data_IF_562029812634
#
_entry.id   IF_562029812634
#
_cell.length_a   1.000
_cell.length_b   1.000
_cell.length_c   1.000
_cell.angle_alpha   90.00
_cell.angle_beta   90.00
_cell.angle_gamma   90.00
#
_symmetry.space_group_name_H-M   'P 1'
#
loop_
_entity.id
_entity.type
_entity.pdbx_description
1 polymer ?
#
# COMPACT_ATOMS: atom_id res chain seq x y z
N UNK A 1 -21.16 -6.03 12.07
CA UNK A 1 -22.68 -5.43 11.78
C UNK A 1 -23.46 -6.91 11.51
N UNK A 2 -24.44 -7.19 11.73
CA UNK A 2 -25.05 -8.19 12.12
C UNK A 2 -26.19 -8.43 10.68
N UNK A 3 -26.20 -8.80 9.57
CA UNK A 3 -27.08 -8.71 8.59
C UNK A 3 -28.47 -9.22 9.11
N UNK A 4 -29.48 -7.93 8.94
CA UNK A 4 -30.43 -8.21 9.43
C UNK A 4 -31.41 -8.88 8.56
N UNK A 5 -31.67 -10.13 8.61
CA UNK A 5 -32.58 -11.01 7.51
C UNK A 5 -34.28 -10.90 7.92
N UNK A 6 -34.46 -9.83 7.21
CA UNK A 6 -35.87 -9.64 6.63
C UNK A 6 -36.62 -10.32 6.00
N UNK A 7 -36.89 -11.35 6.57
CA UNK A 7 -37.87 -12.59 5.99
C UNK A 7 -39.16 -12.26 5.38
N UNK A 8 -39.95 -11.33 5.78
CA UNK A 8 -40.98 -10.83 5.10
C UNK A 8 -41.16 -9.94 3.97
N UNK A 9 -40.91 -10.85 2.54
CA UNK A 9 -40.98 -10.10 1.28
C UNK A 9 -41.42 -8.53 1.34
N UNK A 10 -43.03 -8.05 2.29
CA UNK A 10 -43.36 -7.05 1.87
C UNK A 10 -42.85 -6.15 3.02
N UNK A 11 -42.24 -6.35 4.07
CA UNK A 11 -41.59 -5.46 5.00
C UNK A 11 -39.84 -5.18 4.45
N UNK A 12 -39.28 -6.30 3.90
CA UNK A 12 -38.17 -5.92 3.00
C UNK A 12 -38.42 -4.82 1.63
N UNK A 13 -39.19 -5.31 1.14
CA UNK A 13 -39.58 -4.07 -0.29
C UNK A 13 -39.48 -2.88 0.36
N UNK A 14 -40.53 -2.20 1.29
CA UNK A 14 -40.83 -1.12 1.86
C UNK A 14 -39.21 -0.57 2.35
N UNK A 15 -38.75 -1.22 3.24
CA UNK A 15 -37.74 -0.98 3.72
C UNK A 15 -36.39 -0.85 2.58
N UNK A 16 -36.35 -1.14 1.63
CA UNK A 16 -35.96 -1.11 0.68
C UNK A 16 -36.01 0.24 -0.08
N UNK A 17 -37.26 0.79 -0.25
CA UNK A 17 -38.06 1.47 -0.65
C UNK A 17 -37.66 3.06 0.63
N UNK A 18 -37.25 3.06 1.73
CA UNK A 18 -36.95 4.18 2.24
C UNK A 18 -35.54 4.02 2.24
N UNK A 19 -34.91 3.45 2.30
CA UNK A 19 -32.99 2.75 2.12
C UNK A 19 -32.73 4.35 1.28
N UNK A 20 -33.50 3.64 -0.05
CA UNK A 20 -33.31 4.31 -1.57
C UNK A 20 -33.73 5.78 -1.20
N UNK A 21 -34.66 6.37 -0.70
CA UNK A 21 -35.09 8.07 -0.40
C UNK A 21 -33.87 8.65 0.60
N UNK A 22 -33.78 7.71 1.51
CA UNK A 22 -32.34 8.37 2.68
C UNK A 22 -31.49 8.55 2.33
N UNK A 23 -30.82 7.37 1.06
CA UNK A 23 -29.48 7.65 0.64
C UNK A 23 -29.77 8.73 -0.70
N UNK A 24 -30.58 9.55 -1.20
CA UNK A 24 -30.72 10.24 -2.41
C UNK A 24 -30.89 11.57 -1.33
N UNK A 25 -32.07 11.64 -0.27
CA UNK A 25 -31.89 12.62 0.69
C UNK A 25 -30.20 13.14 1.26
N UNK A 26 -29.44 12.04 1.97
CA UNK A 26 -28.38 12.01 2.54
C UNK A 26 -27.03 12.80 1.09
N UNK A 27 -27.38 12.28 0.20
CA UNK A 27 -26.71 13.07 -0.99
C UNK A 27 -27.17 14.12 -1.49
N UNK A 28 -28.14 14.38 -1.24
CA UNK A 28 -28.86 15.64 -1.34
C UNK A 28 -28.66 16.58 -0.75
N UNK A 29 -28.33 16.70 0.82
CA UNK A 29 -27.87 17.42 1.93
C UNK A 29 -26.46 17.96 1.71
N UNK A 30 -25.33 16.57 1.45
CA UNK A 30 -24.23 16.64 1.17
C UNK A 30 -23.97 17.82 -0.04
N UNK A 31 -25.27 17.96 -1.68
CA UNK A 31 -24.58 18.37 -2.34
C UNK A 31 -25.24 20.05 -1.87
N UNK A 32 -25.61 20.51 -0.84
CA UNK A 32 -26.25 21.56 -0.62
C UNK A 32 -25.60 22.11 0.31
N UNK A 33 -24.85 21.10 1.40
CA UNK A 33 -23.62 21.79 2.42
C UNK A 33 -22.65 22.42 1.37
N UNK A 34 -22.13 21.13 0.09
CA UNK A 34 -20.72 22.14 -0.85
C UNK A 34 -21.11 23.44 -1.22
N UNK A 35 -22.59 23.40 -1.93
CA UNK A 35 -22.75 24.82 -2.33
C UNK A 35 -22.59 25.77 -1.55
N UNK A 36 -23.32 25.84 0.06
CA UNK A 36 -22.98 26.60 1.18
C UNK A 36 -21.71 26.93 1.23
N UNK A 37 -20.81 26.21 1.10
CA UNK A 37 -19.38 26.47 1.48
C UNK A 37 -18.64 26.65 0.73
N UNK A 38 -18.95 26.43 -0.84
CA UNK A 38 -18.64 27.61 -2.21
C UNK A 38 -18.84 28.84 -1.81
N UNK A 39 -20.19 29.03 -1.29
CA UNK A 39 -20.88 30.44 -1.19
C UNK A 39 -20.10 30.66 -0.29
N UNK A 40 -19.42 30.59 0.46
CA UNK A 40 -18.85 31.26 1.74
C UNK A 40 -17.49 31.13 2.06
N UNK A 41 -16.79 30.55 1.08
CA UNK A 41 -15.50 30.53 0.72
C UNK A 41 -15.77 32.12 -0.57
N UNK A 42 -16.05 32.24 -0.96
CA UNK A 42 -17.18 33.17 -2.26
C UNK A 42 -16.80 34.69 -1.18
N UNK A 43 -17.31 34.24 -0.50
CA UNK A 43 -17.96 35.79 0.23
C UNK A 43 -16.56 36.28 0.97
N UNK A 44 -15.77 35.58 1.66
CA UNK A 44 -14.64 35.66 2.39
C UNK A 44 -13.50 36.09 1.23
N UNK A 45 -13.41 35.70 0.19
CA UNK A 45 -12.63 36.01 -1.15
C UNK A 45 -13.28 37.58 -1.80
N UNK A 46 -14.44 37.39 -1.21
CA UNK A 46 -14.67 39.65 -1.63
C UNK A 46 -14.29 40.09 -1.02
N UNK A 47 -14.47 39.72 0.72
CA UNK A 47 -14.39 40.61 2.12
C UNK A 47 -12.75 40.65 2.26
N UNK A 48 -11.76 40.02 1.45
CA UNK A 48 -10.50 40.04 2.08
C UNK A 48 -9.54 40.49 0.71
N UNK A 49 -10.56 40.38 -0.68
CA UNK A 49 -9.86 41.31 -2.03
C UNK A 49 -9.23 42.43 -1.65
N UNK A 50 -10.30 43.58 -0.70
CA UNK A 50 -9.33 45.18 -0.95
C UNK A 50 -7.71 44.94 -0.16
N UNK A 51 -7.75 44.51 0.80
CA UNK A 51 -6.54 43.59 1.79
C UNK A 51 -5.75 43.55 0.80
N UNK A 52 -5.74 42.56 0.28
CA UNK A 52 -4.99 41.89 -0.74
C UNK A 52 -4.58 42.60 -1.33
N UNK A 53 -5.30 43.24 -2.45
CA UNK A 53 -4.47 44.28 -3.42
C UNK A 53 -4.06 45.84 -2.79
N UNK A 54 -4.79 45.89 -1.61
CA UNK A 54 -3.97 46.84 -0.86
C UNK A 54 -2.46 46.54 -0.75
N UNK A 55 -2.16 45.11 -0.21
CA UNK A 55 -1.01 45.00 0.24
C UNK A 55 0.05 43.91 -0.14
N UNK A 56 -0.57 44.28 -2.08
CA UNK A 56 0.13 43.30 -3.09
C UNK A 56 1.67 44.00 -3.75
N UNK A 57 1.40 45.11 -3.31
CA UNK A 57 2.72 46.04 -3.98
C UNK A 57 3.57 46.58 -2.92
N UNK A 58 3.70 45.72 -1.61
CA UNK A 58 4.71 46.53 -0.30
C UNK A 58 6.04 45.30 -0.32
N UNK A 59 5.07 43.67 -0.81
CA UNK A 59 6.83 43.17 -1.13
C UNK A 59 7.52 44.12 -2.03
N UNK A 60 7.15 44.37 -3.44
CA UNK A 60 7.66 45.16 -4.16
C UNK A 60 8.67 46.26 -4.10
N UNK A 61 7.92 46.96 -3.26
CA UNK A 61 8.55 48.35 -2.62
C UNK A 61 9.50 47.95 -1.39
N UNK A 62 9.33 46.89 -0.52
CA UNK A 62 10.59 46.32 0.49
C UNK A 62 11.51 45.64 -0.25
N UNK A 63 12.08 45.46 -1.67
CA UNK A 63 12.66 44.58 -1.90
C UNK A 63 13.34 46.15 -3.15
N UNK A 64 12.55 47.11 -2.80
CA UNK A 64 13.53 48.42 -3.70
C UNK A 64 14.26 49.38 -2.40
N UNK A 65 13.81 49.32 -0.88
CA UNK A 65 14.74 49.93 0.30
C UNK A 65 15.53 49.58 0.73
N UNK A 66 16.76 49.32 0.01
CA UNK A 66 18.13 49.13 0.76
C UNK A 66 18.72 50.22 2.65
N UNK A 67 17.80 51.23 2.37
CA UNK A 67 18.38 51.71 3.48
C UNK A 67 17.35 51.94 5.07
N UNK A 68 17.72 51.52 6.12
CA UNK A 68 16.90 51.32 7.23
C UNK A 68 15.94 52.08 7.67
N UNK A 69 16.48 53.17 7.48
CA UNK A 69 16.31 54.48 7.87
C UNK A 69 14.73 55.09 7.36
N UNK A 70 14.07 54.66 6.39
CA UNK A 70 13.31 55.23 5.89
C UNK A 70 12.05 54.43 5.84
N UNK A 71 12.37 52.90 6.68
CA UNK A 71 11.13 52.26 6.95
C UNK A 71 10.20 52.60 8.21
N UNK A 72 11.10 53.48 9.34
CA UNK A 72 10.57 53.87 9.93
C UNK A 72 9.37 54.74 10.29
N UNK A 73 10.08 55.36 9.12
CA UNK A 73 8.62 56.81 8.80
C UNK A 73 7.72 57.09 7.61
N UNK A 74 7.77 55.40 6.95
CA UNK A 74 6.78 55.09 6.21
C UNK A 74 5.58 54.05 7.28
N UNK A 75 6.25 53.31 7.70
CA UNK A 75 5.40 52.41 8.41
C UNK A 75 4.64 53.29 10.00
N UNK A 76 4.79 54.88 10.22
CA UNK A 76 4.12 55.55 11.01
C UNK A 76 2.59 56.62 10.61
N UNK A 77 2.77 56.28 9.08
CA UNK A 77 1.49 57.06 8.24
C UNK A 77 0.74 56.49 7.84
N UNK A 78 0.63 54.81 8.31
CA UNK A 78 -0.44 54.14 8.19
C UNK A 78 -1.84 54.59 9.12
N UNK A 79 -2.86 54.61 8.54
CA UNK A 79 -4.65 54.76 9.37
C UNK A 79 -4.35 53.63 10.21
N UNK A 80 -4.55 54.70 11.37
CA UNK A 80 -4.79 53.36 12.80
C UNK A 80 -6.05 52.77 12.31
N UNK A 81 -6.26 51.61 12.48
CA UNK A 81 -7.44 50.87 12.08
C UNK A 81 -8.43 50.92 13.24
N UNK A 82 -10.01 51.40 13.12
CA UNK A 82 -10.52 51.82 14.49
C UNK A 82 -11.09 50.92 14.68
N UNK A 83 -11.42 50.90 15.91
CA UNK A 83 -12.12 49.78 16.71
C UNK A 83 -13.30 48.81 16.04
N UNK A 84 -13.23 47.52 16.26
CA UNK A 84 -13.45 46.85 15.50
C UNK A 84 -14.35 46.22 17.24
N UNK A 85 -15.83 45.88 16.96
CA UNK A 85 -16.47 45.14 18.15
C UNK A 85 -16.29 44.04 18.64
N UNK A 86 -15.90 44.04 19.57
CA UNK A 86 -15.32 42.41 20.27
C UNK A 86 -16.33 41.40 20.52
N UNK A 87 -16.74 40.63 19.14
CA UNK A 87 -17.67 39.22 19.26
C UNK A 87 -16.41 38.23 20.00
N UNK A 88 -17.08 37.45 20.91
CA UNK A 88 -16.61 36.86 22.23
C UNK A 88 -16.91 35.45 21.23
N UNK A 89 -15.69 34.76 20.68
CA UNK A 89 -15.60 33.37 20.15
C UNK A 89 -15.29 32.59 20.88
N UNK A 90 -15.83 31.91 22.04
CA UNK A 90 -15.29 30.84 22.77
C UNK A 90 -14.66 29.65 22.33
N UNK A 91 -13.70 29.56 20.84
CA UNK A 91 -13.35 28.61 20.61
C UNK A 91 -11.82 28.52 20.93
N UNK A 92 -11.13 27.37 21.82
CA UNK A 92 -9.98 27.09 22.29
C UNK A 92 -9.20 26.33 20.99
N UNK A 93 -8.18 26.65 20.60
CA UNK A 93 -7.26 26.61 19.16
C UNK A 93 -6.41 24.89 20.15
N UNK A 94 -6.60 24.11 20.26
CA UNK A 94 -5.61 22.61 20.53
C UNK A 94 -5.49 22.68 19.09
N UNK A 95 -4.82 23.49 18.59
CA UNK A 95 -3.94 23.24 17.33
C UNK A 95 -2.62 23.57 16.77
N UNK A 96 -2.07 22.14 17.22
CA UNK A 96 -0.49 22.20 16.64
C UNK A 96 -0.45 21.70 15.04
N UNK A 97 -0.37 23.57 14.42
CA UNK A 97 -0.37 23.38 13.18
C UNK A 97 0.61 22.63 12.52
N UNK A 98 0.28 21.36 11.92
CA UNK A 98 1.16 20.58 11.13
C UNK A 98 1.98 21.51 10.16
N UNK A 99 3.02 21.75 10.41
CA UNK A 99 4.03 22.54 9.15
C UNK A 99 3.97 21.85 7.98
N UNK A 100 3.80 21.51 7.26
CA UNK A 100 3.99 21.19 5.90
C UNK A 100 5.04 21.85 5.31
N UNK A 101 6.15 20.98 4.82
CA UNK A 101 7.13 21.61 3.83
C UNK A 101 6.55 21.51 2.35
N UNK A 102 7.34 22.79 1.16
CA UNK A 102 6.73 22.74 -0.17
C UNK A 102 7.27 21.45 -0.61
N UNK A 103 7.81 20.94 -0.60
CA UNK A 103 7.76 19.43 -1.20
C UNK A 103 6.94 18.46 -0.69
N UNK A 104 6.77 18.08 0.36
CA UNK A 104 5.50 16.89 0.34
C UNK A 104 4.37 17.75 0.01
N UNK A 105 3.70 18.93 0.55
CA UNK A 105 2.71 19.73 -0.31
C UNK A 105 2.41 19.58 -1.83
N UNK A 106 3.05 19.60 -2.41
CA UNK A 106 3.11 19.75 -3.65
C UNK A 106 3.05 18.52 -4.49
N UNK A 107 3.66 17.15 -3.48
CA UNK A 107 3.02 15.82 -4.10
C UNK A 107 2.13 15.54 -3.41
N UNK A 108 1.53 15.63 -2.47
CA UNK A 108 0.20 15.61 -1.61
C UNK A 108 -0.82 15.96 -2.70
N UNK A 109 -0.48 17.17 -2.92
CA UNK A 109 -1.17 18.06 -3.64
C UNK A 109 -2.16 17.72 -4.83
N UNK A 110 -0.77 16.80 -5.37
CA UNK A 110 -0.47 16.31 -6.81
C UNK A 110 -1.59 14.85 -6.98
N UNK A 111 -1.40 14.26 -5.81
CA UNK A 111 -2.65 12.81 -5.59
C UNK A 111 -4.00 13.22 -5.73
N UNK A 112 -3.86 13.73 -4.33
CA UNK A 112 -5.17 14.34 -4.49
C UNK A 112 -6.20 14.98 -5.62
N UNK A 113 -5.21 15.54 -6.32
CA UNK A 113 -6.38 16.50 -7.51
C UNK A 113 -6.24 15.39 -8.72
N UNK A 114 -5.26 14.47 -8.96
CA UNK A 114 -5.58 13.53 -10.24
C UNK A 114 -5.65 12.67 -10.05
N UNK A 115 -6.73 12.03 -9.92
CA UNK A 115 -7.30 10.47 -9.37
C UNK A 115 -6.60 9.35 -10.30
N UNK A 116 -6.27 10.20 -11.76
CA UNK A 116 -6.03 8.64 -12.19
C UNK A 116 -4.16 8.74 -12.67
N UNK A 117 -3.56 9.53 -11.67
CA UNK A 117 -2.09 9.05 -12.22
C UNK A 117 -1.65 8.85 -10.51
N UNK A 118 -2.46 8.64 -9.43
CA UNK A 118 -1.77 8.20 -8.11
C UNK A 118 -2.46 6.42 -7.79
N UNK A 119 -1.65 6.03 -7.74
CA UNK A 119 -1.73 4.51 -6.81
C UNK A 119 -2.27 4.67 -5.73
N UNK A 120 -3.58 4.74 -5.02
CA UNK A 120 -4.32 4.52 -3.86
C UNK A 120 -3.37 2.82 -2.94
N UNK A 121 -3.04 2.15 -3.94
CA UNK A 121 -3.00 0.56 -3.41
C UNK A 121 -1.84 0.70 -2.59
N UNK A 122 -0.72 1.01 -2.93
CA UNK A 122 0.45 1.47 -2.16
C UNK A 122 1.31 3.00 -1.93
N UNK A 123 0.29 3.49 -2.24
CA UNK A 123 0.47 5.45 -1.80
C UNK A 123 -0.30 5.66 0.00
N UNK A 124 0.26 6.83 -0.24
CA UNK A 124 -0.62 7.60 1.29
C UNK A 124 -1.87 7.90 0.66
N UNK A 125 -3.24 7.01 1.91
CA UNK A 125 -4.42 7.09 1.74
C UNK A 125 -5.18 7.89 3.19
N UNK A 126 -5.67 8.29 3.21
CA UNK A 126 -6.71 8.79 4.26
C UNK A 126 -8.08 8.09 4.66
N UNK A 127 -8.39 7.52 5.73
CA UNK A 127 -9.53 6.52 5.98
C UNK A 127 -11.06 7.23 6.04
N UNK A 128 -10.80 8.61 5.89
CA UNK A 128 -11.77 9.66 6.35
C UNK A 128 -12.52 10.11 4.58
N UNK A 129 -11.72 9.51 3.49
CA UNK A 129 -11.96 10.27 2.02
C UNK A 129 -11.23 11.11 2.29
N UNK A 130 -11.03 11.89 0.85
CA UNK A 130 -10.03 12.99 0.06
C UNK A 130 -10.75 14.49 1.07
N UNK A 131 -11.61 14.13 1.35
CA UNK A 131 -12.46 15.60 1.37
C UNK A 131 -11.91 16.05 2.69
N UNK A 132 -10.98 15.30 3.49
CA UNK A 132 -11.22 16.16 5.11
C UNK A 132 -9.57 16.07 5.18
N UNK A 133 -8.42 15.99 4.13
CA UNK A 133 -6.88 16.23 4.10
C UNK A 133 -6.31 17.12 4.33
N UNK A 134 -6.96 18.45 3.87
CA UNK A 134 -6.01 19.45 3.86
C UNK A 134 -6.91 20.58 5.63
N UNK A 135 -7.90 20.02 5.83
CA UNK A 135 -7.80 20.32 7.67
C UNK A 135 -7.63 19.03 8.38
N UNK A 136 -7.05 17.84 8.19
CA UNK A 136 -7.17 16.99 9.28
C UNK A 136 -5.85 15.99 8.44
N UNK A 137 -4.52 16.26 8.51
CA UNK A 137 -3.45 15.34 8.24
C UNK A 137 -3.02 14.78 9.05
N UNK A 138 -3.94 14.56 10.25
CA UNK A 138 -3.80 13.55 11.34
C UNK A 138 -3.92 12.07 11.23
N UNK A 139 -4.47 11.94 10.00
CA UNK A 139 -4.77 10.51 9.89
C UNK A 139 -4.39 10.10 8.12
N UNK A 140 -3.22 9.95 7.98
CA UNK A 140 -2.29 9.38 7.01
C UNK A 140 -2.07 7.92 7.16
N UNK A 141 -2.36 7.02 6.40
CA UNK A 141 -1.57 5.70 6.44
C UNK A 141 -0.82 5.41 5.20
N UNK A 142 0.20 4.58 5.17
CA UNK A 142 0.50 3.42 4.27
C UNK A 142 0.34 2.07 4.63
N UNK A 143 -0.28 1.32 4.05
CA UNK A 143 -0.18 0.22 4.50
C UNK A 143 -1.39 -0.01 5.26
N UNK A 144 -0.79 -0.78 6.31
CA UNK A 144 -1.74 -0.55 7.86
C UNK A 144 -1.35 0.00 8.83
N UNK A 145 -0.16 1.21 8.68
CA UNK A 145 0.56 2.09 9.30
C UNK A 145 0.29 3.07 9.26
N UNK A 146 -0.72 4.09 10.26
CA UNK A 146 -0.28 5.27 10.51
C UNK A 146 0.97 6.30 10.04
N UNK A 147 0.97 7.03 9.79
CA UNK A 147 2.20 8.19 9.05
C UNK A 147 1.55 9.66 10.17
N UNK A 148 3.14 10.23 10.25
CA UNK A 148 3.03 11.20 10.08
C UNK A 148 4.04 12.42 9.28
N UNK A 149 3.77 13.53 8.81
CA UNK A 149 4.29 14.15 8.01
C UNK A 149 4.81 15.71 8.62
N UNK A 150 6.18 16.06 9.39
CA UNK A 150 6.67 17.17 9.64
C UNK A 150 7.15 17.79 8.76
N UNK A 151 7.27 19.14 8.18
CA UNK A 151 7.26 19.41 7.19
C UNK A 151 7.68 18.45 5.70
N UNK A 152 8.86 18.15 5.49
CA UNK A 152 8.99 16.86 4.44
C UNK A 152 9.36 15.51 4.85
N UNK A 153 9.62 15.60 6.13
CA UNK A 153 9.88 14.11 6.83
C UNK A 153 8.80 13.36 7.13
N UNK A 154 9.24 12.28 7.02
CA UNK A 154 8.27 11.64 7.14
C UNK A 154 8.35 10.12 8.44
N UNK A 155 7.50 10.42 9.35
CA UNK A 155 7.60 9.62 10.62
C UNK A 155 6.35 8.12 10.65
N UNK A 156 7.03 6.91 10.65
CA UNK A 156 6.37 5.75 10.66
C UNK A 156 6.38 5.08 12.13
N UNK A 157 6.01 4.93 13.12
CA UNK A 157 6.04 5.35 14.30
C UNK A 157 6.94 5.38 15.24
N UNK A 158 8.40 5.03 15.54
CA UNK A 158 9.27 5.38 16.12
C UNK A 158 10.55 5.67 14.82
N UNK A 159 9.86 5.65 13.86
CA UNK A 159 11.17 5.64 12.95
C UNK A 159 10.97 7.12 11.94
N UNK A 160 11.97 8.30 11.76
CA UNK A 160 11.54 9.34 11.06
C UNK A 160 12.88 9.03 9.36
N UNK A 161 11.97 8.93 8.48
CA UNK A 161 12.59 9.18 7.18
C UNK A 161 12.91 10.65 6.67
N UNK A 162 13.90 10.86 6.29
CA UNK A 162 14.07 12.41 5.42
C UNK A 162 13.21 12.07 4.04
N UNK A 163 12.61 13.31 3.88
CA UNK A 163 11.72 13.61 2.71
C UNK A 163 12.35 14.56 1.79
N UNK A 164 13.06 13.35 0.62
CA UNK A 164 13.47 13.99 -0.39
C UNK A 164 12.55 13.62 -1.50
N UNK A 165 12.58 14.15 -2.59
CA UNK A 165 11.69 14.31 -3.85
C UNK A 165 11.61 12.96 -4.19
N UNK A 166 12.40 11.99 -4.48
CA UNK A 166 12.67 10.89 -4.50
C UNK A 166 11.74 9.76 -4.17
N UNK A 167 12.06 9.80 -2.39
CA UNK A 167 10.87 9.54 -1.37
C UNK A 167 9.39 9.97 -1.45
N UNK A 168 9.07 10.55 -1.64
CA UNK A 168 7.82 11.52 -1.72
C UNK A 168 7.42 10.96 -3.33
N UNK A 169 7.62 10.98 -4.40
CA UNK A 169 7.18 9.97 -5.63
C UNK A 169 7.16 9.08 -5.53
N UNK A 170 7.92 8.02 -4.70
CA UNK A 170 7.87 6.52 -4.96
C UNK A 170 6.42 6.10 -4.15
N UNK A 171 6.26 7.58 -2.98
CA UNK A 171 5.27 7.06 -2.15
C UNK A 171 3.73 7.74 -2.31
N UNK A 172 3.76 8.12 -4.20
CA UNK A 172 2.26 9.10 -4.33
C UNK A 172 2.41 8.89 -5.96
N UNK A 173 3.30 8.89 -6.75
CA UNK A 173 2.91 8.38 -8.17
C UNK A 173 3.03 7.05 -8.40
N UNK A 174 2.24 6.61 -9.33
CA UNK A 174 1.67 5.36 -10.03
C UNK A 174 3.12 4.89 -11.45
N UNK A 175 3.45 5.90 -11.46
CA UNK A 175 4.78 5.44 -12.55
C UNK A 175 5.81 6.62 -11.92
N UNK A 176 6.68 6.49 -11.52
CA UNK A 176 7.88 7.11 -10.85
C UNK A 176 8.63 7.24 -12.42
N UNK A 177 9.53 8.15 -13.07
CA UNK A 177 10.63 8.22 -14.06
C UNK A 177 12.05 7.83 -13.09
N UNK A 178 12.61 6.76 -13.73
CA UNK A 178 13.91 6.00 -12.98
C UNK A 178 15.10 6.77 -12.42
N UNK A 179 14.82 8.54 -13.39
CA UNK A 179 16.41 9.26 -12.91
C UNK A 179 15.84 10.42 -11.65
N UNK A 180 14.89 10.03 -11.06
CA UNK A 180 14.14 11.69 -10.23
C UNK A 180 14.47 10.58 -8.46
N UNK A 181 14.61 9.12 -8.43
CA UNK A 181 15.39 8.93 -7.17
C UNK A 181 16.53 8.09 -6.73
N UNK A 182 16.98 8.02 -6.01
CA UNK A 182 18.20 7.46 -5.61
C UNK A 182 18.57 5.79 -5.24
N UNK A 183 19.38 5.26 -5.18
CA UNK A 183 19.26 4.04 -4.38
C UNK A 183 19.03 4.06 -3.14
N UNK A 184 19.42 4.76 -2.30
CA UNK A 184 19.01 5.31 -0.74
C UNK A 184 17.38 5.22 -1.03
N UNK A 185 17.07 6.35 -1.59
CA UNK A 185 15.51 6.37 -1.63
C UNK A 185 14.94 4.77 -1.67
N UNK A 186 14.83 4.31 -2.44
CA UNK A 186 14.90 3.14 -3.05
C UNK A 186 14.88 1.92 -1.76
N UNK A 187 16.16 1.90 -1.20
CA UNK A 187 16.07 0.99 -0.17
C UNK A 187 15.41 1.66 1.33
N UNK A 188 15.32 2.97 1.40
CA UNK A 188 14.35 3.51 2.48
C UNK A 188 12.81 3.42 2.14
N UNK A 189 12.30 3.30 0.98
CA UNK A 189 11.09 2.92 0.49
C UNK A 189 10.46 1.51 0.61
N UNK A 190 11.92 0.97 0.28
CA UNK A 190 11.80 -1.27 0.75
C UNK A 190 11.31 -1.25 2.44
N UNK A 191 12.33 -0.59 3.04
CA UNK A 191 11.76 -0.85 4.60
C UNK A 191 10.43 -0.24 4.92
N UNK A 192 10.36 1.36 4.44
CA UNK A 192 9.00 1.59 4.82
C UNK A 192 7.44 0.53 4.26
N UNK A 193 7.59 0.23 2.99
CA UNK A 193 6.95 -0.64 2.55
C UNK A 193 6.72 -2.21 3.36
N UNK A 194 8.01 -3.11 3.90
CA UNK A 194 7.68 -3.81 4.83
C UNK A 194 7.53 -3.52 6.36
N UNK A 195 7.84 -2.32 7.13
CA UNK A 195 6.83 -1.44 8.08
C UNK A 195 5.40 -1.63 7.94
N UNK A 196 5.11 -0.79 7.10
CA UNK A 196 3.76 -0.54 6.95
C UNK A 196 2.92 -1.69 6.41
N UNK A 197 3.54 -3.19 6.17
CA UNK A 197 2.70 -3.97 5.62
C UNK A 197 2.03 -3.80 4.41
N UNK A 198 2.52 -2.82 3.74
CA UNK A 198 1.46 -2.25 2.50
C UNK A 198 2.09 -3.51 1.24
N UNK A 199 2.88 -4.01 1.47
CA UNK A 199 3.24 -4.71 0.42
C UNK A 199 2.72 -6.39 0.13
N UNK A 200 2.32 -6.64 1.19
CA UNK A 200 1.41 -8.18 1.33
C UNK A 200 0.24 -8.06 1.07
N UNK A 201 -0.68 -8.77 0.98
CA UNK A 201 -1.82 -9.23 0.49
C UNK A 201 -2.19 -9.76 1.73
N UNK A 202 -3.55 -8.97 2.76
CA UNK A 202 -4.07 -9.63 3.82
C UNK A 202 -5.02 -10.86 3.73
N UNK A 203 -5.42 -11.08 2.43
CA UNK A 203 -6.61 -11.80 1.77
C UNK A 203 -5.51 -13.34 1.24
N UNK A 204 -4.57 -13.02 0.48
CA UNK A 204 -4.10 -14.09 0.17
C UNK A 204 -2.19 -14.33 1.10
N UNK A 205 -2.57 -14.91 1.30
CA UNK A 205 -1.21 -15.48 2.43
C UNK A 205 0.05 -15.93 1.31
N UNK A 206 1.13 -14.90 1.51
CA UNK A 206 2.19 -15.69 0.81
C UNK A 206 2.59 -14.69 -0.49
N UNK A 207 1.32 -14.38 -0.98
CA UNK A 207 1.33 -13.26 -2.32
C UNK A 207 1.79 -11.67 -2.06
N UNK A 208 2.28 -11.20 -3.12
CA UNK A 208 2.34 -9.42 -2.89
C UNK A 208 0.90 -9.52 -2.77
N UNK A 209 0.70 -8.23 -2.84
CA UNK A 209 -1.05 -7.29 -3.25
C UNK A 209 -0.07 -7.00 -4.89
N UNK A 210 -1.55 -7.06 -5.19
CA UNK A 210 -1.27 -7.07 -6.84
C UNK A 210 -1.99 -5.79 -6.86
N UNK A 211 -1.12 -4.72 -7.85
CA UNK A 211 -1.95 -3.45 -8.35
C UNK A 211 -1.63 -3.77 -10.35
N UNK A 212 -2.30 -2.89 -10.80
CA UNK A 212 -1.88 -2.58 -12.72
C UNK A 212 -1.09 -1.48 -13.19
N UNK A 213 -0.42 -0.64 -11.88
CA UNK A 213 0.28 0.07 -12.03
C UNK A 213 1.74 0.02 -12.51
N UNK A 214 2.24 0.52 -13.00
CA UNK A 214 3.60 0.75 -13.51
C UNK A 214 4.61 0.55 -12.42
N UNK A 215 3.96 1.11 -11.47
CA UNK A 215 4.98 1.19 -10.16
C UNK A 215 5.16 -0.21 -9.37
N UNK A 216 4.00 -0.76 -9.57
CA UNK A 216 4.27 -2.63 -9.08
C UNK A 216 5.00 -3.33 -9.93
N UNK A 217 4.69 -3.00 -11.22
CA UNK A 217 5.32 -3.61 -12.48
C UNK A 217 6.91 -3.54 -12.25
N UNK A 218 7.76 -2.34 -11.80
CA UNK A 218 9.31 -2.20 -12.13
C UNK A 218 9.47 -2.10 -10.77
N UNK A 219 9.05 -1.77 -9.59
CA UNK A 219 9.39 -1.73 -8.37
C UNK A 219 8.65 -2.87 -7.33
N UNK A 220 7.76 -2.17 -6.86
CA UNK A 220 7.76 -3.15 -6.16
C UNK A 220 7.01 -4.89 -6.49
N UNK A 221 7.21 -5.25 -7.27
CA UNK A 221 7.01 -6.85 -7.40
C UNK A 221 8.88 -7.39 -7.61
N UNK A 222 9.55 -6.73 -8.40
CA UNK A 222 11.19 -6.47 -8.07
C UNK A 222 11.63 -6.91 -6.16
N UNK A 223 11.29 -5.98 -5.68
CA UNK A 223 11.18 -5.48 -4.09
C UNK A 223 10.59 -6.79 -3.49
N UNK A 224 9.50 -7.32 -3.56
CA UNK A 224 8.66 -8.70 -3.52
C UNK A 224 9.49 -9.91 -3.35
N UNK A 225 10.19 -10.01 -4.57
CA UNK A 225 11.04 -10.96 -4.78
C UNK A 225 11.93 -11.18 -4.58
N UNK A 226 12.89 -10.24 -4.06
CA UNK A 226 13.79 -10.39 -3.22
C UNK A 226 13.55 -10.64 -1.78
N UNK A 227 12.39 -9.82 -1.66
CA UNK A 227 11.93 -10.33 0.22
C UNK A 227 11.64 -11.54 0.31
N UNK A 228 10.57 -12.26 -0.51
CA UNK A 228 10.12 -13.43 -0.71
C UNK A 228 11.40 -14.70 -1.59
N UNK A 229 12.36 -14.16 -1.41
CA UNK A 229 13.47 -14.79 -2.35
C UNK A 229 13.69 -16.56 -1.26
N UNK A 230 12.73 -17.09 -2.28
CA UNK A 230 12.97 -18.60 -1.86
C UNK A 230 13.97 -19.10 -1.57
N UNK A 231 14.51 -19.60 -0.57
CA UNK A 231 15.38 -20.27 -0.66
C UNK A 231 15.72 -21.54 -1.49
N UNK A 232 16.79 -21.29 -2.07
CA UNK A 232 16.51 -21.36 -3.51
C UNK A 232 15.71 -23.29 -3.56
N UNK A 233 15.00 -23.49 -4.81
CA UNK A 233 14.54 -24.49 -5.01
C UNK A 233 15.97 -25.25 -4.29
N UNK A 234 16.34 -26.65 -3.61
CA UNK A 234 16.92 -27.07 -3.89
C UNK A 234 17.66 -28.12 -5.14
N UNK A 235 18.79 -27.96 -5.37
CA UNK A 235 19.42 -28.84 -6.49
C UNK A 235 19.23 -30.48 -5.43
N UNK A 236 18.42 -31.37 -6.15
CA UNK A 236 18.42 -32.41 -5.91
C UNK A 236 19.35 -33.14 -6.12
N UNK A 237 20.70 -33.50 -6.08
CA UNK A 237 21.63 -33.78 -6.41
C UNK A 237 21.57 -35.69 -6.21
N UNK A 238 21.01 -36.72 -7.27
CA UNK A 238 20.32 -37.58 -7.38
C UNK A 238 21.44 -38.72 -8.23
N UNK A 239 21.81 -39.80 -7.55
CA UNK A 239 22.82 -40.98 -7.86
C UNK A 239 22.76 -41.35 -8.92
N UNK A 240 23.36 -41.94 -9.81
CA UNK A 240 23.01 -42.40 -11.21
C UNK A 240 22.75 -43.81 -11.16
N UNK A 241 23.09 -44.67 -10.11
CA UNK A 241 23.24 -46.22 -9.92
C UNK A 241 21.39 -46.59 -9.78
N UNK A 242 21.05 -47.51 -10.26
CA UNK A 242 19.42 -47.35 -10.15
C UNK A 242 19.11 -47.84 -8.56
N UNK A 243 19.79 -48.96 -7.87
CA UNK A 243 19.63 -49.25 -6.92
C UNK A 243 20.02 -48.01 -5.37
N UNK A 244 20.78 -47.24 -5.86
CA UNK A 244 21.01 -46.40 -5.04
C UNK A 244 19.55 -45.16 -4.98
N UNK A 245 18.88 -44.82 -6.47
CA UNK A 245 17.85 -44.37 -6.61
C UNK A 245 16.84 -44.63 -5.42
N UNK A 246 16.49 -45.91 -5.71
CA UNK A 246 15.40 -46.74 -5.00
C UNK A 246 15.83 -46.81 -3.23
N UNK A 247 17.01 -46.95 -2.94
CA UNK A 247 17.28 -46.51 -1.32
C UNK A 247 16.97 -44.93 -1.08
N UNK A 248 17.01 -44.27 -1.59
CA UNK A 248 17.18 -43.00 -1.44
C UNK A 248 15.52 -42.73 -2.01
N UNK A 249 14.73 -43.40 -2.58
CA UNK A 249 13.28 -42.85 -2.62
C UNK A 249 12.69 -43.57 -1.20
N UNK A 250 12.85 -45.15 -0.73
CA UNK A 250 12.42 -45.46 0.34
C UNK A 250 12.90 -44.49 1.63
N UNK A 251 13.59 -43.40 1.81
CA UNK A 251 14.86 -42.76 2.36
C UNK A 251 13.71 -41.35 2.36
N UNK A 252 13.12 -40.90 1.33
CA UNK A 252 12.19 -39.75 0.95
C UNK A 252 10.89 -40.32 1.25
N UNK A 253 10.52 -41.51 1.38
CA UNK A 253 9.07 -41.98 1.72
C UNK A 253 9.21 -41.79 3.25
N UNK A 254 10.03 -42.56 4.24
CA UNK A 254 10.38 -42.37 5.30
C UNK A 254 10.19 -40.54 6.22
N UNK A 255 10.53 -39.95 5.42
CA UNK A 255 10.41 -38.76 5.35
C UNK A 255 9.24 -38.29 5.21
N UNK A 256 8.71 -38.52 4.15
CA UNK A 256 7.69 -37.95 3.83
C UNK A 256 6.55 -38.59 4.84
N UNK A 257 6.31 -39.75 5.25
CA UNK A 257 5.34 -39.72 6.74
C UNK A 257 5.98 -39.75 7.76
N UNK A 258 6.22 -38.50 8.33
CA UNK A 258 7.18 -38.03 9.39
C UNK A 258 6.72 -36.77 8.93
N UNK A 259 5.55 -36.46 8.00
CA UNK A 259 4.97 -35.14 7.50
C UNK A 259 6.04 -34.37 6.89
N UNK A 260 7.22 -34.69 6.79
CA UNK A 260 8.38 -34.04 5.59
C UNK A 260 7.64 -33.32 4.30
N UNK A 261 6.45 -32.38 4.01
CA UNK A 261 5.96 -32.36 2.42
C UNK A 261 7.03 -32.22 1.71
N UNK A 262 8.42 -31.67 1.40
CA UNK A 262 9.33 -31.52 0.66
C UNK A 262 9.59 -32.89 0.26
N UNK A 263 9.50 -33.87 0.77
CA UNK A 263 10.12 -35.44 0.64
C UNK A 263 9.55 -35.65 -0.42
N UNK A 264 8.18 -35.13 -0.89
CA UNK A 264 7.37 -35.34 -2.15
C UNK A 264 8.02 -34.94 -3.18
N UNK A 265 8.13 -34.33 -3.42
CA UNK A 265 8.83 -33.37 -4.28
C UNK A 265 10.16 -33.77 -4.77
N UNK A 266 10.85 -34.27 -3.75
CA UNK A 266 12.27 -35.34 -4.16
C UNK A 266 12.06 -36.66 -4.03
N UNK A 267 11.03 -37.03 -4.19
CA UNK A 267 10.12 -38.61 -4.54
C UNK A 267 10.14 -38.27 -5.91
N UNK A 268 9.40 -37.44 -6.87
CA UNK A 268 9.01 -37.09 -8.19
C UNK A 268 10.32 -36.97 -8.94
N UNK A 269 11.24 -36.33 -8.63
CA UNK A 269 12.57 -35.83 -9.06
C UNK A 269 13.24 -37.70 -9.68
N UNK A 270 13.17 -38.15 -8.75
CA UNK A 270 13.43 -39.98 -8.71
C UNK A 270 13.05 -40.69 -9.45
N UNK A 271 11.25 -40.49 -9.41
CA UNK A 271 10.58 -41.28 -10.30
C UNK A 271 11.00 -40.70 -11.71
N UNK A 272 10.98 -39.72 -11.40
CA UNK A 272 12.21 -39.11 -13.43
C UNK A 272 13.65 -39.30 -13.75
N UNK A 273 13.64 -39.58 -12.52
CA UNK A 273 15.30 -40.71 -12.94
C UNK A 273 15.30 -41.92 -13.31
N UNK A 274 14.44 -42.54 -12.86
CA UNK A 274 14.20 -43.95 -12.72
C UNK A 274 13.49 -44.35 -14.47
N UNK A 275 12.17 -43.42 -14.95
CA UNK A 275 12.05 -43.59 -16.37
C UNK A 275 12.98 -42.86 -16.99
N UNK A 276 13.95 -42.23 -17.16
CA UNK A 276 14.93 -41.47 -18.05
C UNK A 276 16.01 -42.83 -18.27
N UNK A 277 16.28 -43.83 -17.36
CA UNK A 277 16.86 -44.82 -16.80
C UNK A 277 16.55 -46.01 -17.37
N UNK A 278 15.31 -45.93 -17.59
CA UNK A 278 14.12 -46.95 -18.32
C UNK A 278 14.22 -48.62 -17.43
N UNK A 279 14.49 -47.99 -16.36
CA UNK A 279 14.10 -49.33 -15.09
C UNK A 279 12.47 -48.89 -14.81
N UNK A 280 12.08 -48.12 -15.10
CA UNK A 280 10.24 -47.86 -14.90
C UNK A 280 9.44 -47.56 -15.79
N UNK A 281 8.73 -47.88 -16.62
CA UNK A 281 7.84 -47.70 -17.81
C UNK A 281 6.78 -46.38 -17.20
N UNK A 282 6.25 -46.33 -18.58
CA UNK A 282 5.29 -45.02 -18.05
C UNK A 282 3.84 -45.54 -17.47
N UNK A 283 3.78 -46.27 -17.37
CA UNK A 283 2.52 -46.87 -16.72
C UNK A 283 2.36 -47.20 -15.16
N UNK A 284 3.84 -47.85 -15.17
CA UNK A 284 4.23 -47.87 -13.31
C UNK A 284 4.65 -46.25 -12.96
N UNK A 285 5.15 -45.66 -14.03
CA UNK A 285 5.60 -43.82 -13.39
C UNK A 285 4.11 -43.51 -12.55
N UNK A 286 3.23 -43.71 -13.67
CA UNK A 286 1.56 -42.78 -13.63
C UNK A 286 1.39 -43.91 -12.15
N UNK A 287 1.13 -44.98 -11.73
CA UNK A 287 1.00 -45.55 -10.63
C UNK A 287 1.58 -45.04 -9.32
N UNK A 288 2.82 -45.04 -9.31
CA UNK A 288 3.65 -44.72 -8.75
C UNK A 288 3.57 -43.23 -8.02
N UNK A 289 3.35 -42.62 -9.05
CA UNK A 289 2.56 -41.11 -8.33
C UNK A 289 1.72 -40.98 -7.85
N UNK A 290 0.22 -41.54 -8.16
CA UNK A 290 -0.96 -42.35 -7.57
C UNK A 290 -0.85 -42.36 -6.81
N UNK A 291 -0.46 -43.90 -5.72
CA UNK A 291 0.15 -44.39 -4.86
C UNK A 291 0.68 -43.08 -3.92
N UNK A 292 2.00 -42.26 -3.95
CA UNK A 292 2.41 -41.50 -3.35
C UNK A 292 1.16 -40.25 -3.03
N UNK A 293 0.61 -39.90 -4.30
CA UNK A 293 -0.69 -38.61 -3.92
C UNK A 293 -1.63 -39.47 -2.94
N UNK A 294 -2.02 -40.71 -2.76
CA UNK A 294 -2.96 -41.32 -2.15
C UNK A 294 -2.88 -41.68 -0.72
N UNK A 295 -1.31 -42.08 -0.59
CA UNK A 295 -0.91 -42.44 0.54
C UNK A 295 -1.04 -43.66 0.90
N UNK A 296 -1.15 -44.20 0.17
CA UNK A 296 -1.95 -45.99 0.16
C UNK A 296 -0.51 -46.69 0.36
N UNK A 297 -0.17 -47.29 1.50
CA UNK A 297 1.20 -47.48 1.84
C UNK A 297 1.43 -49.36 1.53
N UNK A 298 0.47 -49.68 0.94
CA UNK A 298 0.21 -51.08 0.66
C UNK A 298 0.97 -51.73 -0.28
N UNK A 299 0.42 -50.68 -1.41
CA UNK A 299 0.51 -50.83 -2.86
C UNK A 299 2.24 -50.60 -3.24
N UNK A 300 2.55 -49.83 -2.09
CA UNK A 300 3.99 -48.94 -2.83
C UNK A 300 5.19 -49.94 -2.58
N UNK A 301 5.10 -50.77 -1.34
CA UNK A 301 6.20 -51.81 -0.86
C UNK A 301 6.00 -52.83 -2.16
N UNK A 302 4.58 -53.37 -2.01
CA UNK A 302 4.62 -54.45 -3.06
C UNK A 302 5.07 -54.28 -4.54
N UNK A 303 5.33 -52.91 -4.72
CA UNK A 303 6.01 -52.52 -6.34
C UNK A 303 7.14 -52.08 -5.92
N UNK A 304 8.06 -51.52 -4.83
CA UNK A 304 9.10 -51.91 -4.62
C UNK A 304 9.86 -52.97 -4.44
N UNK A 305 9.66 -54.03 -3.83
CA UNK A 305 9.81 -55.67 -3.02
C UNK A 305 9.89 -55.82 -5.08
N UNK A 306 9.08 -55.66 -5.78
CA UNK A 306 9.00 -56.20 -7.15
C UNK A 306 10.41 -55.52 -8.41
N UNK A 307 10.39 -54.04 -8.01
CA UNK A 307 11.59 -53.40 -8.76
C UNK A 307 13.04 -54.43 -7.81
N UNK A 308 13.14 -54.82 -6.83
CA UNK A 308 13.86 -55.18 -5.81
C UNK A 308 14.68 -57.06 -6.19
N UNK A 309 13.50 -57.43 -7.11
CA UNK A 309 13.22 -58.91 -7.57
C UNK A 309 13.79 -59.20 -8.93
N UNK A 310 13.58 -58.45 -10.06
CA UNK A 310 14.05 -58.77 -11.39
C UNK A 310 15.48 -58.27 -11.63
N UNK A 311 16.94 -58.72 -10.96
CA UNK A 311 17.59 -58.75 -10.96
C UNK A 311 18.75 -60.06 -10.40
#
# INVERSE_FOLDING_TARGET
>A
MSLLYIVDPKKRSEAFKELKRLKKSIYQDAVNEKLGYDNSQHDLGNLYKPIIDSQSGITENLAKLENKTDLAITLSNYPAIMDIPETKSDMKPDSKIVSLGTIATNYLKSTYSNKKSADFTFDIHSKDGLHYIWYTLKRLYIGKKQILINNNDITIGDKKYIGTTGICKLLTKSSPDKDIYNENDLENYKVILKETDAISCSKCSGKPRSSRSEIYKKIIKPIWEEITRKSGKGVIILPSDPNELVKMLALRKAAFEADNTGARNEAVAIFDELLCQGEINSEYYKALQNIFRLNDNKKLLELLLLLQQDQ
#
